data_IF_671506533681
#
_entry.id   IF_671506533681
#
_cell.length_a   1.000
_cell.length_b   1.000
_cell.length_c   1.000
_cell.angle_alpha   90.00
_cell.angle_beta   90.00
_cell.angle_gamma   90.00
#
_symmetry.space_group_name_H-M   'P 1'
#
loop_
_entity.id
_entity.type
_entity.pdbx_description
1 polymer ?
#
# COMPACT_ATOMS: atom_id res chain seq x y z
N UNK A 1 -8.68 -7.60 42.15
CA UNK A 1 -9.95 -8.80 41.49
C UNK A 1 -8.85 -9.17 40.13
N UNK A 2 -8.74 -10.64 39.77
CA UNK A 2 -8.38 -10.77 38.26
C UNK A 2 -9.88 -10.60 37.79
N UNK A 3 -9.78 -9.98 36.35
CA UNK A 3 -11.19 -10.15 36.05
C UNK A 3 -11.04 -11.60 35.07
N UNK A 4 -11.89 -12.96 35.55
CA UNK A 4 -11.35 -13.94 35.05
C UNK A 4 -12.58 -13.78 33.15
N UNK A 5 -11.76 -13.31 32.36
CA UNK A 5 -11.96 -13.34 30.65
C UNK A 5 -12.84 -14.50 30.28
N UNK A 6 -14.03 -14.28 29.90
CA UNK A 6 -14.35 -15.48 29.45
C UNK A 6 -13.71 -16.04 28.48
N UNK A 7 -13.50 -17.48 28.40
CA UNK A 7 -12.68 -18.14 27.10
C UNK A 7 -13.72 -17.89 25.88
N UNK A 8 -12.83 -17.41 24.84
CA UNK A 8 -12.40 -17.89 23.31
C UNK A 8 -14.32 -17.92 22.99
N UNK A 9 -15.12 -16.63 22.34
CA UNK A 9 -16.86 -16.92 21.86
C UNK A 9 -16.55 -17.12 20.47
N UNK A 10 -15.03 -17.25 19.75
CA UNK A 10 -15.02 -17.41 17.83
C UNK A 10 -14.12 -18.47 18.12
N UNK A 11 -13.89 -19.48 18.13
CA UNK A 11 -13.05 -20.68 18.25
C UNK A 11 -12.98 -21.26 16.35
N UNK A 12 -12.03 -20.95 16.05
CA UNK A 12 -12.42 -21.47 14.34
C UNK A 12 -12.28 -20.12 13.57
N UNK A 13 -12.96 -19.53 14.10
CA UNK A 13 -13.31 -17.85 13.04
C UNK A 13 -12.17 -17.57 12.50
N UNK A 14 -11.72 -16.71 11.47
CA UNK A 14 -10.56 -16.57 10.42
C UNK A 14 -10.71 -14.82 10.15
N UNK A 15 -10.18 -14.13 10.85
CA UNK A 15 -10.01 -12.93 10.50
C UNK A 15 -8.81 -12.44 9.33
N UNK A 16 -8.46 -11.82 8.86
CA UNK A 16 -7.38 -10.59 8.09
C UNK A 16 -7.42 -9.32 8.98
N UNK A 17 -6.55 -8.89 9.24
CA UNK A 17 -6.66 -7.89 9.69
C UNK A 17 -5.38 -7.27 8.62
N UNK A 18 -5.74 -6.55 8.00
CA UNK A 18 -4.59 -5.55 6.86
C UNK A 18 -4.27 -4.26 7.72
N UNK A 19 -2.90 -3.46 8.14
CA UNK A 19 -2.52 -2.49 8.12
C UNK A 19 -1.03 -2.65 8.29
N UNK A 20 -0.69 -1.13 8.39
CA UNK A 20 0.75 -0.20 7.97
C UNK A 20 0.70 0.19 7.30
N UNK A 21 0.74 -0.69 5.72
CA UNK A 21 1.02 -0.69 3.97
C UNK A 21 1.18 0.93 3.94
N UNK A 22 3.00 1.03 4.25
CA UNK A 22 3.87 1.65 3.71
C UNK A 22 4.00 1.33 2.64
N UNK A 23 4.35 2.43 1.91
CA UNK A 23 4.67 2.54 0.14
C UNK A 23 6.61 2.39 0.25
N UNK A 24 7.25 1.14 -0.08
CA UNK A 24 8.80 1.01 -0.52
C UNK A 24 9.17 2.76 -1.01
N UNK A 25 10.59 2.62 -0.58
CA UNK A 25 10.88 3.85 -0.99
C UNK A 25 10.56 5.13 -0.25
N UNK A 26 9.81 5.16 0.35
CA UNK A 26 9.25 6.51 1.47
C UNK A 26 9.28 6.25 3.08
N UNK A 27 9.56 6.85 3.82
CA UNK A 27 10.20 6.85 4.86
C UNK A 27 8.76 6.33 5.62
N UNK A 28 9.15 5.82 6.89
CA UNK A 28 8.11 5.12 8.38
C UNK A 28 7.56 6.70 8.51
N UNK A 29 6.57 6.88 8.62
CA UNK A 29 6.00 8.16 9.47
C UNK A 29 5.16 7.98 10.34
N UNK A 30 4.46 9.11 11.40
CA UNK A 30 3.70 8.79 11.99
C UNK A 30 2.43 8.51 11.66
N UNK A 31 2.04 9.14 10.56
CA UNK A 31 0.39 8.70 9.56
C UNK A 31 1.05 6.48 9.76
N UNK A 32 1.78 6.44 9.04
CA UNK A 32 2.02 4.90 9.14
C UNK A 32 2.01 4.46 10.63
N UNK A 33 2.71 4.94 11.81
CA UNK A 33 2.88 4.06 12.84
C UNK A 33 1.50 4.51 13.51
N UNK A 34 0.45 5.11 13.50
CA UNK A 34 -1.06 5.44 13.80
C UNK A 34 -1.87 3.67 13.43
N UNK A 35 -1.63 3.70 11.82
CA UNK A 35 -2.42 2.66 11.33
C UNK A 35 -1.91 1.18 11.92
N UNK A 36 -0.23 1.34 12.18
CA UNK A 36 0.43 -0.08 12.61
C UNK A 36 -0.06 -0.47 14.09
N UNK A 37 -0.15 0.57 14.45
CA UNK A 37 -0.47 0.36 16.16
C UNK A 37 -2.09 -0.02 16.10
N UNK A 38 -2.86 0.69 15.90
CA UNK A 38 -4.75 0.15 15.65
C UNK A 38 -5.02 -0.71 15.10
N UNK A 39 -3.94 -0.89 14.00
CA UNK A 39 -4.02 -2.54 13.01
C UNK A 39 -3.57 -3.84 14.26
N UNK A 40 -2.55 -3.46 14.63
CA UNK A 40 -1.40 -4.52 15.95
C UNK A 40 -3.12 -4.67 16.69
N UNK A 41 -3.51 -3.62 17.36
CA UNK A 41 -4.24 -3.85 18.55
C UNK A 41 -5.23 -4.41 18.39
N UNK A 42 -6.08 -4.37 16.94
CA UNK A 42 -7.22 -4.84 16.80
C UNK A 42 -6.82 -6.56 16.41
N UNK A 43 -5.89 -6.32 15.97
CA UNK A 43 -5.32 -8.32 15.39
C UNK A 43 -5.41 -9.42 17.41
N UNK A 44 -4.19 -8.23 17.80
CA UNK A 44 -4.63 -8.81 19.22
C UNK A 44 -5.44 -9.26 20.19
N UNK A 45 -6.83 -7.77 20.05
CA UNK A 45 -8.07 -8.64 20.58
C UNK A 45 -8.78 -9.25 19.59
N UNK A 46 -8.74 -9.56 18.35
CA UNK A 46 -9.42 -10.74 17.73
C UNK A 46 -8.80 -12.33 18.51
N UNK A 47 -7.57 -11.87 17.97
CA UNK A 47 -6.71 -13.41 18.94
C UNK A 47 -6.76 -13.81 20.14
N UNK A 48 -7.26 -12.52 20.93
CA UNK A 48 -7.67 -12.87 22.58
C UNK A 48 -8.89 -13.27 22.45
N UNK A 49 -10.19 -12.94 21.24
CA UNK A 49 -11.16 -13.77 21.37
C UNK A 49 -11.59 -14.78 20.55
N UNK A 50 -10.43 -15.46 20.36
CA UNK A 50 -10.17 -17.01 19.55
C UNK A 50 -10.21 -17.05 18.29
N UNK A 51 -10.14 -15.89 17.31
CA UNK A 51 -9.70 -15.94 16.22
C UNK A 51 -8.83 -16.59 15.34
N UNK A 52 -8.89 -17.36 14.36
CA UNK A 52 -7.45 -17.34 13.32
C UNK A 52 -7.33 -16.12 13.13
N UNK A 53 -5.96 -15.24 13.13
CA UNK A 53 -5.57 -14.10 12.81
C UNK A 53 -4.60 -13.79 11.83
N UNK A 54 -4.64 -13.13 10.81
CA UNK A 54 -3.55 -12.95 9.35
C UNK A 54 -3.52 -11.60 9.87
N UNK A 55 -2.01 -11.56 9.97
CA UNK A 55 -1.64 -9.83 9.84
C UNK A 55 -0.91 -9.47 8.73
N UNK A 56 -1.46 -8.81 8.04
CA UNK A 56 -1.50 -8.69 6.90
C UNK A 56 -1.22 -7.29 6.13
N UNK A 57 0.41 -6.79 5.69
CA UNK A 57 0.74 -5.72 5.55
C UNK A 57 0.97 -5.35 4.05
N UNK A 58 -0.25 -4.73 3.57
CA UNK A 58 -0.23 -4.48 2.13
C UNK A 58 0.12 -3.31 1.36
N UNK A 59 1.55 -3.76 1.08
CA UNK A 59 2.65 -3.04 0.85
C UNK A 59 2.91 -2.10 -0.82
N UNK A 60 2.81 -0.69 -0.51
CA UNK A 60 2.97 0.23 -1.72
C UNK A 60 4.04 -0.10 -2.55
N UNK A 61 4.40 -1.21 -3.42
CA UNK A 61 5.33 -1.31 -4.02
C UNK A 61 5.70 -1.31 -5.50
N UNK A 62 4.63 -0.37 -6.04
CA UNK A 62 4.63 0.14 -7.24
C UNK A 62 3.98 1.29 -7.86
N UNK A 63 3.82 1.77 -8.93
CA UNK A 63 3.54 3.56 -9.02
C UNK A 63 4.66 4.32 -9.49
N UNK A 64 4.17 5.25 -10.19
CA UNK A 64 4.90 6.55 -10.77
C UNK A 64 6.55 7.12 -10.25
N UNK A 65 6.03 7.01 -8.96
CA UNK A 65 7.01 7.43 -7.99
C UNK A 65 8.21 6.37 -7.77
N UNK A 66 8.57 5.51 -8.45
CA UNK A 66 9.93 4.40 -8.80
C UNK A 66 10.27 5.06 -9.88
N UNK A 67 9.69 5.76 -10.94
CA UNK A 67 10.12 6.40 -12.06
C UNK A 67 11.05 7.58 -11.36
N UNK A 68 10.37 8.37 -10.93
CA UNK A 68 11.14 9.71 -9.86
C UNK A 68 12.25 9.47 -9.45
N UNK A 69 12.28 8.19 -8.49
CA UNK A 69 13.45 7.90 -7.73
C UNK A 69 14.33 6.78 -8.55
N UNK A 70 14.36 6.05 -9.73
CA UNK A 70 15.39 5.71 -10.29
C UNK A 70 16.03 6.47 -10.97
N UNK A 71 15.34 8.23 -11.88
CA UNK A 71 15.99 9.18 -12.51
C UNK A 71 16.26 9.69 -11.20
N UNK A 72 16.44 10.06 -10.29
CA UNK A 72 16.89 11.36 -8.81
C UNK A 72 17.75 10.13 -8.91
N UNK A 73 18.35 9.03 -8.82
CA UNK A 73 19.31 8.08 -8.25
C UNK A 73 20.14 8.52 -9.21
N UNK A 74 20.15 7.97 -10.35
CA UNK A 74 21.03 7.73 -11.85
C UNK A 74 21.92 9.32 -12.21
N UNK A 75 20.88 10.22 -11.80
CA UNK A 75 21.13 11.59 -12.08
C UNK A 75 22.04 12.24 -10.85
N UNK A 76 22.54 11.71 -9.79
CA UNK A 76 23.08 12.15 -8.06
C UNK A 76 23.55 11.02 -7.69
N UNK A 77 23.28 10.20 -8.04
CA UNK A 77 24.31 9.09 -6.99
C UNK A 77 24.99 8.18 -7.76
N UNK A 78 25.19 8.27 -8.90
CA UNK A 78 26.61 7.28 -9.61
C UNK A 78 27.86 8.35 -9.69
N UNK A 79 27.89 9.22 -8.94
CA UNK A 79 29.24 9.78 -8.69
C UNK A 79 30.25 9.57 -7.60
N UNK A 80 30.16 8.38 -7.13
CA UNK A 80 31.15 7.64 -6.12
C UNK A 80 30.48 8.08 -4.92
N UNK A 81 28.98 8.48 -4.67
CA UNK A 81 28.44 8.86 -3.86
C UNK A 81 26.87 7.60 -3.57
N UNK A 82 27.18 6.56 -4.58
CA UNK A 82 26.45 5.75 -5.18
C UNK A 82 25.45 4.56 -4.06
N UNK A 83 26.32 4.45 -2.86
CA UNK A 83 25.85 3.18 -1.58
C UNK A 83 25.22 4.01 -0.65
N UNK A 84 23.79 3.96 -1.05
CA UNK A 84 22.72 4.57 -0.09
C UNK A 84 23.32 4.09 1.34
N UNK A 85 24.04 2.75 1.16
CA UNK A 85 24.18 1.94 2.52
C UNK A 85 25.79 2.16 2.97
N UNK A 86 26.41 2.88 2.45
CA UNK A 86 27.87 3.42 2.71
C UNK A 86 27.85 3.69 3.95
N UNK A 87 28.70 2.99 5.33
CA UNK A 87 29.00 3.44 5.88
C UNK A 87 27.82 3.67 7.28
N UNK A 88 26.87 2.01 6.68
CA UNK A 88 25.72 1.94 7.45
C UNK A 88 25.82 0.86 8.08
N UNK A 89 25.81 1.15 9.87
CA UNK A 89 25.50 -0.37 10.15
C UNK A 89 24.06 -0.63 10.79
N UNK A 90 23.62 -1.77 9.96
CA UNK A 90 22.37 -2.20 10.04
C UNK A 90 22.24 -3.13 11.38
N UNK A 91 23.45 -3.70 12.20
CA UNK A 91 22.96 -4.20 13.49
C UNK A 91 23.12 -2.51 14.49
N UNK A 92 23.00 -1.77 14.44
CA UNK A 92 22.87 -0.56 14.98
C UNK A 92 21.16 -0.33 15.50
N UNK A 93 21.07 -0.91 16.54
CA UNK A 93 19.01 -0.93 16.88
C UNK A 93 18.76 0.59 17.18
N UNK A 94 19.23 2.04 16.82
CA UNK A 94 18.38 2.98 17.08
C UNK A 94 20.05 4.25 16.50
N UNK A 95 19.92 4.27 15.07
CA UNK A 95 20.87 4.94 14.26
C UNK A 95 19.93 6.50 14.04
N UNK A 96 20.61 7.42 14.14
CA UNK A 96 20.60 8.69 13.51
C UNK A 96 19.94 8.19 11.99
N UNK A 97 18.54 9.10 12.28
CA UNK A 97 17.70 8.97 11.19
C UNK A 97 17.96 9.32 9.53
N UNK A 98 19.22 10.42 10.08
CA UNK A 98 19.26 11.52 8.72
C UNK A 98 20.83 9.98 7.76
N UNK A 99 21.09 9.24 8.89
CA UNK A 99 22.12 8.72 8.50
C UNK A 99 21.47 7.36 7.72
N UNK A 100 20.87 7.11 7.85
CA UNK A 100 19.88 5.75 7.17
C UNK A 100 19.47 5.70 5.51
N UNK A 101 19.64 4.63 5.17
CA UNK A 101 19.60 4.43 3.64
C UNK A 101 18.44 4.80 2.88
N UNK A 102 17.55 4.30 3.71
CA UNK A 102 16.20 5.26 3.39
C UNK A 102 15.91 6.82 3.00
N UNK A 103 16.33 6.93 4.23
CA UNK A 103 16.25 8.56 4.06
C UNK A 103 16.79 9.38 3.13
N UNK A 104 18.37 8.70 2.87
CA UNK A 104 19.25 9.49 1.88
C UNK A 104 18.25 9.16 0.42
N UNK A 105 17.88 7.71 0.32
CA UNK A 105 16.61 7.77 -0.68
C UNK A 105 15.77 8.48 -1.02
N UNK A 106 14.91 9.06 0.03
CA UNK A 106 13.80 9.69 0.26
C UNK A 106 14.43 11.68 0.24
N UNK A 107 15.55 11.57 0.42
CA UNK A 107 16.71 13.37 -0.15
C UNK A 107 16.32 13.36 -1.61
N UNK A 108 17.11 12.51 -2.12
CA UNK A 108 16.76 12.17 -3.22
C UNK A 108 15.76 12.72 -3.96
N UNK A 109 14.50 11.99 -3.54
CA UNK A 109 13.18 12.07 -4.00
C UNK A 109 12.66 13.38 -3.95
N UNK A 110 12.81 13.88 -2.69
CA UNK A 110 12.71 15.57 -2.45
C UNK A 110 13.50 16.32 -3.39
N UNK A 111 14.87 16.34 -3.48
CA UNK A 111 15.39 16.97 -4.83
C UNK A 111 14.60 17.37 -5.61
N UNK A 112 14.09 15.94 -6.55
CA UNK A 112 14.09 15.93 -7.87
C UNK A 112 12.69 16.03 -7.93
N UNK A 113 11.82 16.45 -6.75
CA UNK A 113 11.11 17.49 -6.94
C UNK A 113 10.55 18.56 -6.93
N UNK A 114 11.71 19.47 -6.10
CA UNK A 114 12.19 20.81 -5.94
C UNK A 114 12.86 21.40 -7.97
N UNK A 115 13.62 20.52 -7.74
CA UNK A 115 14.07 20.85 -9.44
C UNK A 115 13.14 20.65 -10.10
N UNK A 116 12.29 19.66 -10.55
CA UNK A 116 11.29 19.42 -11.75
C UNK A 116 10.46 20.52 -11.66
N UNK A 117 9.86 21.25 -10.89
CA UNK A 117 9.33 22.83 -11.00
C UNK A 117 9.90 23.40 -12.30
N UNK A 118 11.24 23.41 -12.03
CA UNK A 118 11.98 24.54 -13.13
C UNK A 118 12.42 24.24 -14.30
N UNK A 119 12.42 22.30 -13.92
CA UNK A 119 12.57 22.04 -15.19
C UNK A 119 12.00 20.52 -15.64
N UNK A 120 10.66 21.14 -16.61
CA UNK A 120 9.58 19.68 -16.97
C UNK A 120 10.22 18.60 -17.59
N UNK A 121 11.64 18.51 -18.26
CA UNK A 121 12.06 17.93 -19.09
C UNK A 121 12.47 16.51 -17.93
N UNK A 122 12.76 16.91 -16.27
CA UNK A 122 12.91 15.64 -15.64
C UNK A 122 11.69 15.02 -15.26
N UNK A 123 10.24 15.47 -15.54
CA UNK A 123 8.97 14.43 -15.75
C UNK A 123 9.41 13.39 -16.63
N UNK A 124 9.51 14.16 -17.60
CA UNK A 124 9.42 13.03 -19.07
C UNK A 124 10.82 12.16 -18.82
N UNK A 125 11.96 12.33 -18.05
CA UNK A 125 12.85 11.48 -17.61
C UNK A 125 12.41 10.24 -16.55
N UNK A 126 11.25 10.87 -15.57
CA UNK A 126 10.78 10.18 -14.49
C UNK A 126 9.85 9.31 -15.09
N UNK A 127 9.16 9.41 -16.38
CA UNK A 127 8.53 8.66 -16.86
C UNK A 127 8.80 7.56 -17.71
N UNK A 128 9.85 7.88 -18.33
CA UNK A 128 10.87 7.22 -19.06
C UNK A 128 11.26 6.13 -18.45
N UNK A 129 11.75 6.41 -17.31
CA UNK A 129 12.67 5.33 -15.89
C UNK A 129 11.53 4.24 -15.62
N UNK A 130 10.07 4.99 -15.28
CA UNK A 130 9.13 3.94 -14.99
C UNK A 130 8.32 2.92 -15.80
N UNK A 131 8.30 3.49 -17.16
CA UNK A 131 8.03 2.71 -18.46
C UNK A 131 9.51 1.68 -18.74
N UNK A 132 10.47 1.94 -18.04
CA UNK A 132 11.75 0.59 -18.24
C UNK A 132 11.29 -0.28 -17.47
N UNK A 133 10.92 0.40 -15.93
CA UNK A 133 10.35 -0.97 -14.95
C UNK A 133 9.74 -2.00 -15.42
N UNK A 134 8.52 -1.08 -15.70
CA UNK A 134 7.29 -1.94 -16.61
C UNK A 134 7.37 -2.72 -17.61
N UNK A 135 8.66 -2.56 -18.45
CA UNK A 135 8.87 -3.18 -19.67
C UNK A 135 10.42 -4.37 -19.51
N UNK A 136 10.32 -4.12 -18.07
CA UNK A 136 11.71 -5.02 -17.48
C UNK A 136 12.61 -5.01 -17.83
N UNK A 137 13.45 -3.72 -17.96
CA UNK A 137 14.64 -3.41 -18.67
C UNK A 137 15.11 -3.98 -16.95
N UNK A 138 16.71 -4.55 -17.38
CA UNK A 138 17.73 -5.17 -16.04
C UNK A 138 17.75 -4.35 -15.36
N UNK A 139 18.40 -2.90 -15.45
CA UNK A 139 18.96 -1.90 -14.77
C UNK A 139 17.82 -1.54 -13.66
N UNK A 140 16.47 -0.87 -14.42
CA UNK A 140 15.41 -0.25 -13.82
C UNK A 140 14.96 -1.80 -13.03
N UNK A 141 14.77 -2.87 -13.10
CA UNK A 141 14.35 -3.98 -11.67
C UNK A 141 15.54 -3.76 -11.06
N UNK A 142 17.36 -3.85 -11.31
CA UNK A 142 17.91 -4.71 -10.53
C UNK A 142 18.18 -3.11 -9.03
N UNK A 143 17.87 -1.68 -9.73
CA UNK A 143 17.51 -0.39 -8.25
C UNK A 143 16.57 -0.63 -8.01
N UNK A 144 15.46 -0.83 -8.29
CA UNK A 144 14.05 -1.21 -7.86
C UNK A 144 13.77 -2.05 -6.35
N UNK A 145 14.76 -3.13 -7.15
CA UNK A 145 14.85 -4.54 -5.68
C UNK A 145 15.81 -4.10 -4.75
N UNK A 146 16.31 -3.33 -5.15
CA UNK A 146 17.60 -2.80 -3.94
C UNK A 146 16.99 -2.02 -3.23
N UNK A 147 16.11 -0.83 -3.51
CA UNK A 147 15.46 -0.07 -3.13
C UNK A 147 14.23 -0.60 -1.96
N UNK A 148 13.94 -1.57 -2.63
CA UNK A 148 12.59 -2.69 -1.60
C UNK A 148 13.57 -3.29 -0.54
N UNK A 149 14.13 -3.77 -0.97
CA UNK A 149 15.33 -4.37 -0.03
C UNK A 149 15.97 -3.35 0.86
N UNK A 150 16.53 -1.98 0.72
CA UNK A 150 16.71 -1.02 1.83
C UNK A 150 15.54 -1.06 2.58
N UNK A 151 14.08 -1.21 2.04
CA UNK A 151 13.17 0.06 2.69
C UNK A 151 12.34 -1.45 3.06
N UNK A 152 12.44 -2.67 3.13
CA UNK A 152 11.77 -4.25 3.49
C UNK A 152 12.59 -3.49 5.00
N UNK A 153 14.06 -3.60 5.41
CA UNK A 153 14.52 -3.71 6.44
C UNK A 153 15.01 -2.57 6.89
N UNK A 154 14.35 -1.40 6.99
CA UNK A 154 14.32 -0.63 7.87
C UNK A 154 12.81 -0.65 8.61
N UNK A 155 11.77 -0.95 7.80
CA UNK A 155 10.37 -1.33 8.43
C UNK A 155 10.41 -2.08 8.85
N UNK A 156 11.56 -3.44 9.15
CA UNK A 156 11.30 -4.28 9.57
C UNK A 156 12.23 -3.84 11.19
N UNK A 157 13.09 -3.37 10.74
CA UNK A 157 14.00 -2.72 12.01
C UNK A 157 13.02 -1.66 12.76
N UNK A 158 11.83 -0.65 12.28
CA UNK A 158 10.73 -0.33 13.26
C UNK A 158 9.97 -1.28 13.60
N UNK A 159 9.29 -2.18 13.25
CA UNK A 159 8.40 -3.65 13.86
C UNK A 159 8.93 -3.90 14.67
N UNK A 160 10.35 -4.57 14.49
CA UNK A 160 10.80 -5.12 15.86
C UNK A 160 10.61 -4.19 17.25
N UNK A 161 11.41 -2.74 16.55
CA UNK A 161 11.11 -1.97 18.02
C UNK A 161 9.93 -1.64 18.51
N UNK A 162 8.59 -1.73 17.47
CA UNK A 162 7.23 -1.76 18.29
C UNK A 162 6.96 -2.93 18.55
N UNK A 163 7.63 -4.26 18.54
CA UNK A 163 6.97 -5.47 18.72
C UNK A 163 5.90 -5.75 17.83
N UNK A 164 6.02 -5.49 16.33
CA UNK A 164 5.07 -5.82 15.58
C UNK A 164 5.05 -6.91 14.64
N UNK A 165 4.57 -8.16 14.16
CA UNK A 165 4.85 -8.92 13.50
C UNK A 165 3.93 -9.26 12.46
N UNK A 166 4.11 -9.56 11.03
CA UNK A 166 3.27 -9.86 9.81
C UNK A 166 3.07 -11.24 9.66
N UNK A 167 2.32 -11.67 9.06
CA UNK A 167 2.16 -12.70 8.75
C UNK A 167 2.41 -13.19 7.14
N UNK A 168 2.21 -12.08 6.23
CA UNK A 168 3.12 -11.88 5.22
C UNK A 168 3.00 -10.45 4.94
N UNK A 169 4.76 -10.00 4.13
CA UNK A 169 5.20 -8.68 3.80
C UNK A 169 5.13 -8.68 2.32
N UNK A 170 4.67 -10.07 1.76
CA UNK A 170 5.35 -10.63 0.24
C UNK A 170 3.78 -9.85 -0.53
N UNK A 171 2.57 -10.40 -0.27
CA UNK A 171 1.00 -9.51 -0.49
C UNK A 171 1.12 -8.14 -0.42
N UNK A 172 2.17 -8.14 -1.51
CA UNK A 172 1.79 -6.04 -2.03
C UNK A 172 1.22 -5.64 -3.19
N UNK A 173 0.96 -4.51 -3.40
CA UNK A 173 0.36 -4.44 -4.56
C UNK A 173 1.15 -5.03 -6.00
N UNK A 174 2.56 -5.81 -6.68
CA UNK A 174 2.71 -5.99 -7.10
C UNK A 174 2.73 -7.95 -7.37
N UNK A 175 2.23 -8.14 -6.07
CA UNK A 175 1.79 -9.45 -6.15
C UNK A 175 0.62 -10.23 -6.74
N UNK A 176 -0.19 -8.79 -7.07
CA UNK A 176 -1.59 -9.08 -7.68
C UNK A 176 -1.75 -8.90 -9.33
N UNK A 177 -0.37 -8.62 -9.84
CA UNK A 177 -0.26 -8.30 -11.23
C UNK A 177 -0.95 -9.21 -12.07
N UNK A 178 -0.70 -10.40 -12.11
CA UNK A 178 -1.06 -11.17 -12.86
C UNK A 178 -2.65 -11.44 -12.43
N UNK A 179 -3.15 -11.01 -11.23
CA UNK A 179 -4.57 -11.43 -11.04
C UNK A 179 -5.48 -10.75 -11.76
N UNK A 180 -4.82 -9.27 -12.23
CA UNK A 180 -6.00 -7.83 -13.07
C UNK A 180 -6.43 -8.49 -14.00
N UNK A 181 -5.99 -8.78 -14.77
CA UNK A 181 -6.53 -9.79 -16.45
C UNK A 181 -7.84 -10.65 -15.54
N UNK A 182 -7.62 -11.49 -15.08
CA UNK A 182 -8.55 -12.35 -14.43
C UNK A 182 -9.66 -11.49 -14.15
N UNK A 183 -9.02 -11.01 -13.07
CA UNK A 183 -10.58 -9.80 -12.09
C UNK A 183 -11.45 -9.10 -13.16
N UNK A 184 -10.68 -8.45 -14.17
CA UNK A 184 -11.32 -7.48 -15.07
C UNK A 184 -12.23 -8.72 -15.84
N UNK A 185 -11.71 -9.38 -16.16
CA UNK A 185 -12.44 -10.52 -17.33
C UNK A 185 -14.23 -11.10 -16.34
N UNK A 186 -13.87 -11.38 -14.78
CA UNK A 186 -14.51 -11.58 -13.68
C UNK A 186 -16.00 -11.01 -13.94
N UNK A 187 -15.35 -9.40 -13.62
CA UNK A 187 -16.34 -8.51 -13.92
C UNK A 187 -17.31 -8.17 -15.08
N UNK A 188 -16.52 -8.42 -16.42
CA UNK A 188 -17.22 -8.47 -17.53
C UNK A 188 -18.14 -9.76 -17.85
N UNK A 189 -17.80 -11.18 -17.44
CA UNK A 189 -18.44 -12.17 -17.36
C UNK A 189 -19.84 -11.59 -16.50
N UNK A 190 -20.13 -11.10 -15.15
CA UNK A 190 -20.37 -10.78 -14.45
C UNK A 190 -21.30 -9.49 -14.96
N UNK A 191 -21.18 -8.96 -15.95
CA UNK A 191 -22.02 -8.17 -16.70
C UNK A 191 -22.25 -6.35 -16.19
N UNK A 192 -21.03 -6.73 -15.38
CA UNK A 192 -20.84 -5.43 -13.74
C UNK A 192 -20.36 -4.04 -14.90
N UNK A 193 -19.31 -4.32 -15.74
CA UNK A 193 -18.58 -3.26 -16.84
C UNK A 193 -19.68 -2.34 -17.65
N UNK A 194 -19.21 -1.11 -17.02
CA UNK A 194 -19.94 -0.30 -18.40
C UNK A 194 -19.10 0.89 -18.93
N UNK A 195 -18.87 1.36 -20.18
CA UNK A 195 -18.64 2.43 -20.25
C UNK A 195 -18.67 3.76 -19.99
N UNK A 196 -17.48 4.54 -19.79
CA UNK A 196 -17.62 5.73 -18.66
C UNK A 196 -16.90 6.43 -19.99
N UNK A 197 -16.61 8.02 -19.18
CA UNK A 197 -15.98 8.74 -19.93
C UNK A 197 -14.41 8.58 -20.76
N UNK A 198 -14.38 9.06 -22.00
CA UNK A 198 -13.08 8.82 -22.75
C UNK A 198 -12.43 6.57 -22.69
N UNK A 199 -13.92 6.17 -23.13
CA UNK A 199 -12.93 4.82 -22.65
C UNK A 199 -12.93 4.09 -21.70
N UNK A 200 -12.99 5.21 -20.60
CA UNK A 200 -13.00 4.20 -19.01
C UNK A 200 -14.03 3.12 -18.94
N UNK A 201 -13.23 2.12 -18.35
CA UNK A 201 -14.52 0.84 -17.76
C UNK A 201 -14.94 1.30 -16.19
N UNK A 202 -16.16 1.61 -16.06
CA UNK A 202 -16.60 1.62 -14.76
C UNK A 202 -18.13 0.64 -14.50
N UNK A 203 -18.16 0.89 -12.93
CA UNK A 203 -19.08 -0.01 -12.12
C UNK A 203 -20.19 0.92 -11.68
N UNK A 204 -21.46 1.05 -12.24
CA UNK A 204 -22.59 1.84 -11.20
C UNK A 204 -22.52 1.48 -10.02
N UNK A 205 -23.20 1.96 -9.06
CA UNK A 205 -23.08 1.71 -7.81
C UNK A 205 -24.04 2.70 -7.32
N UNK A 206 -25.34 3.02 -7.74
CA UNK A 206 -26.39 3.85 -7.36
C UNK A 206 -27.07 2.92 -6.33
N UNK A 207 -27.89 1.37 -6.66
CA UNK A 207 -28.35 0.62 -6.37
C UNK A 207 -27.71 0.21 -5.16
N UNK A 208 -26.58 0.81 -4.38
CA UNK A 208 -25.74 0.33 -3.55
C UNK A 208 -25.46 1.84 -2.79
N UNK A 209 -26.44 2.89 -3.36
CA UNK A 209 -26.63 4.13 -2.56
C UNK A 209 -24.85 5.19 -2.70
N UNK A 210 -24.14 4.51 -3.79
CA UNK A 210 -23.16 5.32 -3.91
C UNK A 210 -23.43 6.27 -5.14
N UNK A 211 -23.22 7.52 -5.32
CA UNK A 211 -23.63 8.26 -6.50
C UNK A 211 -22.28 8.04 -7.68
N UNK A 212 -21.08 7.60 -6.71
CA UNK A 212 -19.83 8.05 -7.95
C UNK A 212 -19.67 6.69 -8.06
N UNK A 213 -19.66 6.27 -9.50
CA UNK A 213 -19.03 4.86 -9.79
C UNK A 213 -17.91 4.87 -10.30
N UNK A 214 -18.21 2.93 -9.64
CA UNK A 214 -15.91 2.89 -8.78
C UNK A 214 -15.63 2.49 -10.79
N UNK A 215 -14.46 3.72 -10.76
CA UNK A 215 -12.98 3.45 -11.77
C UNK A 215 -13.04 2.34 -11.68
N UNK A 216 -12.43 1.31 -12.58
CA UNK A 216 -11.74 -0.17 -12.76
C UNK A 216 -10.46 -0.04 -13.69
N UNK A 217 -10.81 0.78 -14.72
CA UNK A 217 -9.76 0.36 -15.94
C UNK A 217 -10.12 1.73 -16.30
N UNK A 218 -8.54 2.73 -16.83
CA UNK A 218 -8.84 3.94 -17.58
C UNK A 218 -8.97 3.50 -18.90
N UNK A 219 -9.12 4.70 -19.98
CA UNK A 219 -9.39 4.14 -21.52
C UNK A 219 -8.50 4.06 -22.36
N UNK A 220 -7.05 4.16 -21.39
CA UNK A 220 -5.55 3.78 -22.12
C UNK A 220 -5.71 2.34 -22.09
N UNK A 221 -6.38 1.68 -21.24
CA UNK A 221 -6.41 0.09 -20.68
C UNK A 221 -5.56 0.31 -19.26
N UNK A 222 -4.84 1.04 -18.63
CA UNK A 222 -4.30 1.21 -17.70
C UNK A 222 -5.22 0.65 -16.65
N UNK A 223 -4.45 -0.50 -15.43
CA UNK A 223 -5.24 -1.20 -14.52
C UNK A 223 -4.92 0.32 -12.91
N UNK A 224 -6.19 0.38 -12.24
CA UNK A 224 -5.72 1.25 -11.26
C UNK A 224 -6.29 0.71 -9.96
N UNK A 225 -5.91 1.61 -8.86
CA UNK A 225 -5.93 1.07 -7.42
C UNK A 225 -7.41 0.16 -7.00
N UNK A 226 -8.27 0.56 -7.26
CA UNK A 226 -9.36 -0.43 -7.56
C UNK A 226 -9.64 -1.76 -8.12
N UNK A 227 -8.77 -2.03 -8.91
CA UNK A 227 -8.60 -3.16 -9.84
C UNK A 227 -7.25 -3.95 -9.16
N UNK A 228 -6.77 -3.41 -8.42
CA UNK A 228 -5.69 -4.13 -7.74
C UNK A 228 -6.54 -4.66 -5.94
N UNK A 229 -7.09 -3.77 -5.84
CA UNK A 229 -7.91 -4.36 -4.43
C UNK A 229 -9.01 -4.98 -4.39
N UNK A 230 -9.64 -5.21 -5.79
CA UNK A 230 -10.44 -5.76 -6.28
C UNK A 230 -9.92 -7.45 -6.65
N UNK A 231 -9.00 -7.51 -6.89
CA UNK A 231 -7.92 -9.03 -7.43
C UNK A 231 -7.24 -9.37 -5.88
N UNK A 232 -7.02 -8.25 -5.16
CA UNK A 232 -6.23 -8.86 -3.57
C UNK A 232 -7.51 -9.33 -2.61
N UNK A 233 -9.49 -9.20 -3.02
CA UNK A 233 -9.72 -9.42 -1.86
C UNK A 233 -10.12 -10.76 -2.62
N UNK A 234 -10.14 -10.77 -3.76
CA UNK A 234 -10.50 -12.20 -4.54
C UNK A 234 -9.80 -13.49 -3.67
N UNK A 235 -8.01 -13.12 -4.12
CA UNK A 235 -7.57 -14.33 -4.41
C UNK A 235 -7.40 -14.43 -2.67
N UNK A 236 -7.37 -13.33 -1.43
CA UNK A 236 -7.72 -13.26 0.25
C UNK A 236 -9.14 -14.34 0.22
N UNK A 237 -9.96 -14.00 -0.28
CA UNK A 237 -10.96 -15.38 -0.29
C UNK A 237 -10.85 -16.48 -0.68
N UNK A 238 -9.62 -16.94 -1.81
CA UNK A 238 -9.48 -18.52 -2.21
C UNK A 238 -8.66 -18.54 -1.63
N UNK A 239 -7.16 -18.15 -0.66
CA UNK A 239 -6.21 -18.16 0.01
C UNK A 239 -6.59 -18.83 1.77
N UNK A 240 -7.51 -17.66 2.03
CA UNK A 240 -7.71 -17.73 3.59
C UNK A 240 -8.49 -18.27 4.18
N UNK A 241 -10.41 -18.20 3.02
CA UNK A 241 -11.38 -18.18 3.38
C UNK A 241 -11.84 -17.37 4.83
N UNK A 242 -11.74 -16.65 4.52
CA UNK A 242 -11.91 -15.53 6.26
C UNK A 242 -13.23 -15.59 6.54
N UNK A 243 -13.61 -15.42 7.90
CA UNK A 243 -14.97 -14.84 8.62
C UNK A 243 -15.25 -13.13 8.27
N UNK A 244 -14.05 -12.43 8.13
CA UNK A 244 -14.01 -10.97 8.41
C UNK A 244 -12.48 -10.43 7.49
N UNK A 245 -12.32 -9.39 7.38
CA UNK A 245 -10.88 -9.09 6.27
C UNK A 245 -11.23 -7.03 6.93
N UNK A 246 -10.74 -6.79 8.42
CA UNK A 246 -10.47 -5.65 8.40
C UNK A 246 -8.98 -4.97 7.33
N UNK A 247 -9.98 -3.39 6.97
CA UNK A 247 -8.60 -2.61 6.23
C UNK A 247 -8.66 -1.46 7.22
N UNK A 248 -7.61 -1.63 7.88
CA UNK A 248 -6.94 -0.15 8.82
C UNK A 248 -6.33 0.70 8.08
N UNK A 249 -7.25 1.74 7.48
CA UNK A 249 -7.05 2.89 6.20
C UNK A 249 -7.58 4.02 6.84
N UNK A 250 -6.85 5.31 6.68
CA UNK A 250 -7.21 6.55 6.68
C UNK A 250 -9.28 6.61 6.08
N UNK A 251 -9.24 7.82 6.43
CA UNK A 251 -10.84 8.42 6.50
C UNK A 251 -10.49 8.85 5.57
N UNK A 252 -10.08 9.49 4.38
CA UNK A 252 -10.16 9.91 3.09
C UNK A 252 -9.82 8.87 2.23
N UNK A 253 -9.81 7.55 2.26
CA UNK A 253 -10.14 6.43 1.25
C UNK A 253 -11.54 5.44 1.88
N UNK A 254 -12.43 6.43 2.55
CA UNK A 254 -13.92 5.90 3.07
C UNK A 254 -14.37 5.68 1.72
N UNK A 255 -14.43 6.25 0.69
CA UNK A 255 -15.73 6.56 -0.27
C UNK A 255 -15.08 4.59 -1.49
N UNK A 256 -13.42 4.83 -1.63
CA UNK A 256 -12.88 3.91 -2.23
C UNK A 256 -13.41 2.85 -1.14
N UNK A 257 -12.89 2.20 -0.09
CA UNK A 257 -13.46 0.73 -0.07
C UNK A 257 -15.36 0.66 0.18
N UNK A 258 -15.89 1.90 0.57
CA UNK A 258 -17.60 1.80 0.14
C UNK A 258 -17.72 1.36 -1.55
N UNK A 259 -17.24 1.91 -2.06
CA UNK A 259 -17.11 1.32 -3.62
C UNK A 259 -16.47 -0.17 -3.89
N UNK A 260 -15.52 -0.36 -3.28
CA UNK A 260 -14.97 -2.01 -3.65
C UNK A 260 -15.49 -2.76 -3.06
N UNK A 261 -16.16 -2.55 -1.64
CA UNK A 261 -17.03 -3.44 -0.66
C UNK A 261 -18.30 -3.74 -1.70
N UNK A 262 -18.91 -3.09 -2.30
CA UNK A 262 -20.09 -2.55 -3.02
C UNK A 262 -20.10 -3.39 -4.52
N UNK A 263 -18.87 -3.46 -4.95
CA UNK A 263 -18.08 -3.97 -6.13
C UNK A 263 -18.34 -5.68 -5.80
N UNK A 264 -17.45 -6.13 -4.89
CA UNK A 264 -17.67 -7.36 -4.34
C UNK A 264 -18.74 -7.94 -3.98
N UNK A 265 -19.72 -7.51 -3.10
CA UNK A 265 -20.88 -7.81 -2.92
C UNK A 265 -21.69 -8.40 -4.38
N UNK A 266 -21.54 -7.13 -5.23
CA UNK A 266 -22.34 -7.65 -6.49
C UNK A 266 -21.80 -8.89 -7.79
N UNK A 267 -20.44 -8.83 -7.26
CA UNK A 267 -19.93 -10.35 -7.95
C UNK A 267 -20.05 -11.36 -7.00
N UNK A 268 -19.84 -11.52 -6.14
CA UNK A 268 -20.12 -12.43 -5.52
C UNK A 268 -20.80 -12.45 -3.96
N UNK A 269 -22.04 -12.89 -3.80
CA UNK A 269 -22.87 -12.53 -2.57
C UNK A 269 -21.68 -13.08 -0.85
N UNK A 270 -20.73 -14.25 -1.03
CA UNK A 270 -19.92 -14.58 -0.12
C UNK A 270 -19.37 -13.34 0.41
N UNK A 271 -19.07 -12.17 -0.11
CA UNK A 271 -18.17 -11.01 0.09
C UNK A 271 -18.75 -10.35 1.31
N UNK A 272 -20.66 -9.87 1.31
CA UNK A 272 -21.81 -9.34 1.88
C UNK A 272 -21.32 -9.58 3.80
N UNK A 273 -20.81 -8.41 4.36
CA UNK A 273 -20.70 -8.04 5.19
C UNK A 273 -19.61 -8.88 6.30
N UNK A 274 -18.35 -9.21 5.17
CA UNK A 274 -17.09 -9.89 5.76
C UNK A 274 -15.99 -8.62 5.56
N UNK A 275 -16.09 -7.82 4.71
CA UNK A 275 -15.19 -6.92 4.66
C UNK A 275 -15.88 -5.39 5.43
N UNK A 276 -14.68 -5.32 6.22
CA UNK A 276 -14.95 -3.89 6.87
C UNK A 276 -13.93 -2.73 6.84
N UNK A 277 -13.64 -1.87 6.81
CA UNK A 277 -13.10 -0.35 6.56
C UNK A 277 -13.44 -0.20 8.15
N UNK A 278 -11.90 -0.28 8.69
CA UNK A 278 -11.72 0.32 10.47
C UNK A 278 -11.23 2.16 9.76
N UNK A 279 -11.61 3.07 9.50
CA UNK A 279 -11.05 4.36 9.24
C UNK A 279 -10.45 4.52 10.51
N UNK A 280 -9.79 5.77 10.36
CA UNK A 280 -8.70 6.83 11.63
C UNK A 280 -8.56 7.84 10.71
N UNK A 281 -8.72 8.95 11.96
CA UNK A 281 -8.37 10.27 11.64
C UNK A 281 -6.88 10.84 10.86
N UNK A 282 -6.32 11.28 10.30
CA UNK A 282 -5.14 11.79 9.88
C UNK A 282 -4.89 12.45 10.34
N UNK A 283 -3.38 12.94 10.68
CA UNK A 283 -2.70 13.29 11.66
C UNK A 283 -2.42 14.68 10.62
N UNK A 284 -2.64 15.51 11.39
CA UNK A 284 -2.08 17.11 10.37
C UNK A 284 -1.06 17.76 11.10
N UNK A 285 -0.36 18.77 10.54
CA UNK A 285 0.74 19.81 11.09
C UNK A 285 -0.31 20.92 11.24
N UNK A 286 0.57 21.78 11.96
CA UNK A 286 -0.34 22.89 12.55
C UNK A 286 -0.56 23.61 11.12
N UNK A 287 0.29 23.41 10.12
CA UNK A 287 0.24 24.31 8.80
C UNK A 287 -0.23 23.35 7.88
N UNK A 288 -0.73 22.15 7.95
CA UNK A 288 -1.84 21.90 7.10
C UNK A 288 -1.15 20.26 6.68
N UNK A 289 -1.95 19.59 5.59
CA UNK A 289 -1.30 18.04 5.62
C UNK A 289 0.31 17.59 5.66
N UNK A 290 0.98 16.45 6.32
CA UNK A 290 1.88 16.04 5.59
C UNK A 290 2.14 15.77 4.45
N UNK A 291 3.72 16.17 3.62
CA UNK A 291 3.43 15.45 2.03
C UNK A 291 5.35 15.56 2.14
N UNK A 292 5.34 14.21 1.95
CA UNK A 292 6.33 13.23 1.32
C UNK A 292 7.11 14.27 0.44
N UNK A 293 6.86 14.75 -0.56
CA UNK A 293 7.34 15.58 -1.82
C UNK A 293 7.69 16.59 -1.88
N UNK A 294 7.37 17.56 -0.73
CA UNK A 294 7.77 18.80 0.18
C UNK A 294 8.47 18.29 0.83
N UNK A 295 9.13 17.00 1.81
CA UNK A 295 10.05 16.78 2.76
C UNK A 295 9.22 17.45 4.58
N UNK A 296 7.65 17.79 4.63
CA UNK A 296 7.16 18.02 5.53
C UNK A 296 6.39 17.01 6.55
N UNK A 297 7.35 16.02 7.17
CA UNK A 297 6.81 14.98 7.18
C UNK A 297 7.86 14.63 8.89
N UNK A 298 6.80 13.78 9.77
CA UNK A 298 7.09 14.03 11.21
C UNK A 298 7.79 12.16 11.23
N UNK A 299 8.58 11.71 11.51
CA UNK A 299 9.57 10.40 11.45
C UNK A 299 9.34 9.46 12.48
#
# INVERSE_FOLDING_TARGET
>A
ERVKLSPLEFPGKKVIVEYSSPNIAKLFTIGHLRSTMIGHALAQAHQFLGYEVTRLNHLGVWGTQFGTLLAAYTRWAQDGNADLERDFDWAEPAPEKRRTPLFRLFQLYVRFHAEEENDPAMRDEARGWFKRLEEGDAEARRLWSWFRKISLREFQRIYDRLGVSFDTLEQGEAFYEDQLGPTMKRLEDAGLLVEGDKGARIINLEDAGISTPCLVQKGDGTSIYATRDLAAALYRKEAYAFDRCLYVVGTDQVLHFQQIFAVLDKLDPWFKGRMLHTPFGMIKLPEGKMSTRKGNVIF
#
